data_IF_697018762991
#
_entry.id   IF_697018762991
#
_cell.length_a   1.000
_cell.length_b   1.000
_cell.length_c   1.000
_cell.angle_alpha   90.00
_cell.angle_beta   90.00
_cell.angle_gamma   90.00
#
_symmetry.space_group_name_H-M   'P 1'
#
loop_
_entity.id
_entity.type
_entity.pdbx_description
1 polymer ?
#
# COMPACT_ATOMS: atom_id res chain seq x y z
N UNK A 1 -10.26 -7.78 4.40
CA UNK A 1 -12.13 -7.54 4.13
C UNK A 1 -11.15 -6.28 2.55
N UNK A 2 -12.14 -7.03 1.29
CA UNK A 2 -11.90 -6.12 0.25
C UNK A 2 -12.93 -4.99 0.41
N UNK A 3 -12.28 -3.89 -0.24
CA UNK A 3 -13.06 -2.29 -0.15
C UNK A 3 -14.60 -2.07 -0.13
N UNK A 4 -14.74 -3.40 -1.18
CA UNK A 4 -16.44 -3.22 -1.39
C UNK A 4 -17.34 -3.79 -0.58
N UNK A 5 -16.75 -4.85 0.35
CA UNK A 5 -17.90 -5.38 1.66
C UNK A 5 -17.48 -4.43 2.43
N UNK A 6 -15.99 -3.22 3.12
CA UNK A 6 -16.09 -2.35 3.90
C UNK A 6 -17.03 -1.40 3.32
N UNK A 7 -17.18 -0.90 1.90
CA UNK A 7 -17.92 -0.19 2.04
C UNK A 7 -19.48 -0.14 1.88
N UNK A 8 -19.76 -1.52 1.47
CA UNK A 8 -21.69 -2.18 1.49
C UNK A 8 -21.63 -1.71 3.55
N UNK A 9 -20.77 -2.28 4.55
CA UNK A 9 -21.04 -2.61 5.83
C UNK A 9 -21.13 -1.13 6.40
N UNK A 10 -20.41 -0.36 6.12
CA UNK A 10 -20.11 1.36 6.69
C UNK A 10 -21.50 1.57 5.90
N UNK A 11 -22.45 1.50 4.58
CA UNK A 11 -23.55 2.22 4.28
C UNK A 11 -24.84 1.15 5.06
N UNK A 12 -24.74 -0.48 5.65
CA UNK A 12 -25.54 -0.55 5.92
C UNK A 12 -25.67 -0.40 7.80
N UNK A 13 -24.42 0.64 7.95
CA UNK A 13 -24.68 0.53 9.43
C UNK A 13 -24.02 -1.08 10.55
N UNK A 14 -23.29 -1.69 9.33
CA UNK A 14 -22.44 -2.86 10.20
C UNK A 14 -21.36 -2.34 10.65
N UNK A 15 -21.28 -1.50 10.13
CA UNK A 15 -19.32 -0.94 10.12
C UNK A 15 -19.67 0.64 10.45
N UNK A 16 -19.19 1.05 11.68
CA UNK A 16 -19.04 2.93 11.93
C UNK A 16 -18.07 3.68 11.05
N UNK A 17 -16.63 2.80 11.27
CA UNK A 17 -15.61 3.34 10.67
C UNK A 17 -14.47 2.15 9.81
N UNK A 18 -13.76 2.65 8.59
CA UNK A 18 -13.16 1.34 7.81
C UNK A 18 -12.19 2.43 7.52
N UNK A 19 -11.27 1.62 7.13
CA UNK A 19 -9.85 2.59 6.64
C UNK A 19 -9.43 1.44 5.04
N UNK A 20 -8.87 2.86 4.47
CA UNK A 20 -8.70 2.46 2.53
C UNK A 20 -7.28 2.93 2.25
N UNK A 21 -6.73 2.76 1.06
CA UNK A 21 -5.69 3.25 0.71
C UNK A 21 -6.38 3.96 -0.67
N UNK A 22 -7.44 4.25 -0.73
CA UNK A 22 -8.06 5.12 -1.80
C UNK A 22 -9.20 6.11 -0.91
N UNK A 23 -9.10 7.60 -1.57
CA UNK A 23 -10.17 8.41 -1.53
C UNK A 23 -11.59 8.61 -2.41
N UNK A 24 -11.28 7.64 -3.34
CA UNK A 24 -12.53 7.29 -4.06
C UNK A 24 -13.36 5.97 -3.70
N UNK A 25 -14.60 6.54 -3.30
CA UNK A 25 -15.07 5.31 -2.59
C UNK A 25 -16.69 5.88 -2.26
N UNK A 26 -16.77 7.01 -2.80
CA UNK A 26 -18.57 7.45 -3.20
C UNK A 26 -18.90 8.80 -2.05
N UNK A 27 -19.63 9.45 -2.74
CA UNK A 27 -20.11 10.86 -2.25
C UNK A 27 -20.59 10.71 -0.54
N UNK A 28 -21.34 9.47 -0.20
CA UNK A 28 -22.02 9.02 1.13
C UNK A 28 -20.63 8.56 1.94
N UNK A 29 -19.61 8.24 1.69
CA UNK A 29 -18.60 8.16 2.26
C UNK A 29 -17.52 9.54 2.54
N UNK A 30 -17.23 10.00 3.90
CA UNK A 30 -16.53 10.86 4.21
C UNK A 30 -15.06 9.74 4.28
N UNK A 31 -14.09 11.02 3.44
CA UNK A 31 -12.67 10.00 3.69
C UNK A 31 -12.11 11.60 4.17
N UNK A 32 -10.87 10.78 5.41
CA UNK A 32 -9.68 11.21 5.99
C UNK A 32 -8.83 11.04 5.82
N UNK A 33 -7.68 11.43 5.34
CA UNK A 33 -6.03 11.21 5.58
C UNK A 33 -5.49 10.80 7.04
N UNK A 34 -5.33 9.83 7.66
CA UNK A 34 -4.78 9.39 8.95
C UNK A 34 -2.85 9.74 8.59
N UNK A 35 -2.20 8.92 7.70
CA UNK A 35 -1.09 8.66 7.66
C UNK A 35 -0.21 8.64 6.42
N UNK A 36 0.60 9.11 5.86
CA UNK A 36 1.18 8.34 4.91
C UNK A 36 2.27 7.82 4.83
N UNK A 37 2.35 6.95 4.38
CA UNK A 37 3.60 6.24 4.19
C UNK A 37 4.63 5.60 3.41
N UNK A 38 5.68 5.77 3.35
CA UNK A 38 6.68 5.98 1.79
C UNK A 38 6.40 4.60 1.32
N UNK A 39 6.52 4.66 0.25
CA UNK A 39 6.83 3.29 -0.72
C UNK A 39 8.41 3.19 -0.88
N UNK A 40 8.52 1.92 -0.16
CA UNK A 40 10.33 0.97 -0.98
C UNK A 40 10.40 -0.16 -1.48
N UNK A 41 11.53 0.04 -1.82
CA UNK A 41 11.31 -1.77 -3.02
C UNK A 41 12.28 -2.83 -2.61
N UNK A 42 11.49 -3.96 -2.66
CA UNK A 42 12.12 -5.11 -2.01
C UNK A 42 13.00 -5.92 -3.44
N UNK A 43 13.87 -5.57 -3.04
CA UNK A 43 15.16 -6.10 -3.91
C UNK A 43 15.75 -7.47 -3.76
N UNK A 44 16.03 -8.00 -4.47
CA UNK A 44 16.92 -9.85 -4.22
C UNK A 44 18.24 -9.53 -4.06
N UNK A 45 18.93 -10.07 -3.07
CA UNK A 45 20.18 -9.75 -1.80
C UNK A 45 21.21 -9.82 -3.05
N UNK A 46 20.92 -9.90 -4.26
CA UNK A 46 22.85 -9.75 -5.40
C UNK A 46 21.90 -9.16 -6.77
N UNK A 47 20.71 -8.32 -6.66
CA UNK A 47 20.45 -7.98 -7.79
C UNK A 47 21.00 -6.47 -8.31
N UNK A 48 20.95 -5.93 -9.47
CA UNK A 48 21.69 -5.16 -10.07
C UNK A 48 21.10 -3.43 -9.56
N UNK A 49 19.80 -3.73 -9.18
CA UNK A 49 19.49 -2.17 -8.63
C UNK A 49 20.02 -2.25 -7.23
N UNK A 50 20.87 -2.79 -6.85
CA UNK A 50 21.33 -2.62 -5.46
C UNK A 50 22.44 -1.72 -5.52
N UNK A 51 23.12 -1.65 -7.18
CA UNK A 51 24.20 -0.44 -7.32
C UNK A 51 23.65 1.30 -7.03
N UNK A 52 22.04 1.56 -7.05
CA UNK A 52 21.33 2.53 -6.39
C UNK A 52 21.43 2.19 -5.10
N UNK A 53 21.65 3.83 -4.68
CA UNK A 53 21.07 3.86 -2.87
C UNK A 53 19.54 3.97 -3.00
N UNK A 54 19.37 4.78 -3.26
CA UNK A 54 17.69 4.95 -3.84
C UNK A 54 17.17 4.59 -5.39
N UNK A 55 16.56 3.71 -6.00
CA UNK A 55 15.83 3.37 -7.35
C UNK A 55 15.35 4.19 -7.92
N UNK A 56 15.70 4.17 -8.94
CA UNK A 56 14.97 5.23 -9.86
C UNK A 56 13.73 4.54 -10.44
N UNK A 57 12.56 4.90 -10.32
CA UNK A 57 11.50 4.65 -10.80
C UNK A 57 11.52 4.24 -12.24
N UNK A 58 12.18 4.44 -13.10
CA UNK A 58 12.00 4.18 -14.38
C UNK A 58 13.19 3.10 -14.69
N UNK A 59 13.54 2.61 -13.73
CA UNK A 59 15.18 1.93 -13.44
C UNK A 59 13.55 0.14 -13.12
N UNK A 60 12.99 0.02 -13.03
CA UNK A 60 12.16 -0.71 -12.10
C UNK A 60 11.37 -1.30 -13.87
N UNK A 61 10.97 -0.79 -15.03
CA UNK A 61 10.32 -1.12 -16.33
C UNK A 61 11.10 -1.95 -16.77
N UNK A 62 12.51 -2.14 -16.08
CA UNK A 62 13.84 -3.44 -16.68
C UNK A 62 13.43 -4.66 -16.49
N UNK A 63 12.70 -4.86 -15.02
CA UNK A 63 12.09 -6.20 -14.52
C UNK A 63 10.99 -6.43 -14.58
N UNK A 64 10.84 -7.62 -14.34
CA UNK A 64 9.18 -8.43 -13.60
C UNK A 64 9.30 -7.96 -12.46
N UNK A 65 7.93 -7.50 -12.27
CA UNK A 65 7.46 -7.12 -10.64
C UNK A 65 6.94 -7.87 -10.12
N UNK A 66 6.88 -8.08 -8.71
CA UNK A 66 6.16 -8.99 -8.01
C UNK A 66 4.78 -8.38 -6.79
N UNK A 67 3.61 -7.91 -7.60
CA UNK A 67 2.61 -7.19 -7.11
C UNK A 67 1.55 -8.00 -5.85
N UNK A 68 0.66 -7.03 -5.29
CA UNK A 68 0.09 -7.64 -4.66
C UNK A 68 -0.96 -7.64 -5.45
N UNK A 69 -2.10 -8.56 -5.02
CA UNK A 69 -3.51 -9.25 -5.92
C UNK A 69 -4.65 -7.84 -5.80
N UNK A 70 -4.94 -7.71 -6.69
CA UNK A 70 -5.34 -6.28 -6.95
C UNK A 70 -7.23 -6.50 -6.29
N UNK A 71 -7.62 -7.70 -6.49
CA UNK A 71 -8.78 -7.95 -5.87
C UNK A 71 -9.04 -8.04 -4.16
N UNK A 72 -8.18 -8.82 -3.52
CA UNK A 72 -7.47 -8.40 -2.04
C UNK A 72 -7.03 -7.47 -1.30
N UNK A 73 -6.37 -6.19 -2.62
CA UNK A 73 -5.56 -4.78 -1.93
C UNK A 73 -6.32 -3.71 -2.54
N UNK A 74 -7.08 -3.63 -3.12
CA UNK A 74 -7.63 -3.16 -4.54
C UNK A 74 -7.17 -1.54 -4.12
N UNK A 75 -7.17 -0.90 -3.16
CA UNK A 75 -7.09 0.31 -3.28
C UNK A 75 -5.74 0.67 -3.16
N UNK A 76 -4.72 -0.25 -2.30
CA UNK A 76 -3.34 -0.17 -2.80
C UNK A 76 -2.51 -0.68 -4.27
N UNK A 77 -3.39 -1.79 -4.52
CA UNK A 77 -2.87 -1.82 -6.23
C UNK A 77 -3.44 -0.45 -6.60
N UNK A 78 -4.42 -0.01 -6.89
CA UNK A 78 -4.47 1.18 -7.81
C UNK A 78 -3.16 2.54 -7.54
N UNK A 79 -2.64 2.70 -6.35
CA UNK A 79 -1.74 3.38 -6.01
C UNK A 79 -0.94 3.36 -7.00
N UNK A 80 -0.53 1.84 -6.66
CA UNK A 80 0.70 1.63 -7.34
C UNK A 80 0.85 1.90 -9.06
N UNK A 81 -0.11 1.35 -9.73
CA UNK A 81 -0.72 1.19 -11.23
C UNK A 81 -0.80 2.99 -10.76
N UNK A 82 -1.36 3.83 -10.54
CA UNK A 82 -1.33 5.61 -10.20
C UNK A 82 0.32 5.81 -10.62
N UNK A 83 1.21 5.02 -9.60
CA UNK A 83 2.89 5.70 -9.81
C UNK A 83 3.13 5.00 -10.87
N UNK A 84 2.60 3.79 -11.82
CA UNK A 84 3.58 3.22 -12.26
C UNK A 84 3.38 3.69 -13.99
N UNK A 85 2.55 4.68 -13.90
CA UNK A 85 0.97 5.17 -14.59
C UNK A 85 2.45 5.55 -16.12
N UNK A 86 2.94 7.32 -15.33
CA UNK A 86 4.05 7.87 -15.94
C UNK A 86 5.34 6.88 -16.66
N UNK A 87 5.83 5.93 -17.08
CA UNK A 87 6.50 4.80 -16.99
C UNK A 87 6.32 4.94 -18.50
N UNK A 88 7.27 4.93 -19.62
CA UNK A 88 7.12 4.75 -21.07
C UNK A 88 6.55 3.22 -21.56
N UNK A 89 7.78 2.50 -20.65
CA UNK A 89 7.62 0.71 -20.71
C UNK A 89 6.93 0.79 -18.94
N UNK A 90 5.81 -0.27 -19.37
CA UNK A 90 4.73 -1.06 -18.65
C UNK A 90 6.13 -1.63 -17.78
N UNK A 91 6.42 -2.13 -16.33
CA UNK A 91 7.23 -3.80 -16.13
C UNK A 91 6.11 -4.65 -16.35
N UNK A 92 6.90 -5.68 -16.60
CA UNK A 92 6.34 -7.25 -16.23
C UNK A 92 5.72 -7.16 -15.32
N UNK A 93 4.36 -8.11 -14.79
CA UNK A 93 4.04 -8.56 -13.22
C UNK A 93 4.46 -10.01 -14.02
N UNK A 94 5.35 -10.56 -12.48
CA UNK A 94 5.48 -12.13 -12.55
C UNK A 94 4.61 -12.60 -11.84
N UNK A 95 4.02 -12.02 -10.90
CA UNK A 95 3.08 -12.69 -10.10
C UNK A 95 1.88 -11.45 -9.32
N UNK A 96 0.71 -11.77 -9.07
CA UNK A 96 0.07 -11.17 -7.95
C UNK A 96 0.32 -12.39 -6.52
N UNK A 97 0.20 -11.47 -5.66
CA UNK A 97 0.09 -12.33 -4.19
C UNK A 97 -0.58 -11.84 -3.34
N UNK A 98 -1.26 -12.99 -2.72
CA UNK A 98 -2.40 -12.09 -1.57
C UNK A 98 -1.97 -12.13 -0.19
N UNK A 99 -0.17 -11.62 0.12
CA UNK A 99 0.69 -11.79 1.24
C UNK A 99 1.34 -10.99 1.29
N UNK A 100 2.22 -10.58 2.16
CA UNK A 100 3.68 -9.83 2.04
C UNK A 100 4.39 -10.99 2.11
N UNK A 101 4.53 -12.44 2.76
CA UNK A 101 5.68 -13.22 3.03
C UNK A 101 5.82 -13.79 1.62
N UNK A 102 4.63 -13.96 1.42
CA UNK A 102 4.74 -14.79 -0.05
C UNK A 102 5.34 -13.61 -1.13
N UNK A 103 4.95 -12.84 -0.97
CA UNK A 103 6.05 -11.83 -2.05
C UNK A 103 7.46 -11.29 -1.48
N UNK A 104 7.51 -11.68 -0.40
CA UNK A 104 8.73 -11.28 0.10
C UNK A 104 9.40 -12.81 -0.72
N UNK A 105 8.69 -14.00 -0.33
CA UNK A 105 9.35 -15.44 -0.84
C UNK A 105 10.16 -15.37 -1.98
N UNK A 106 9.16 -14.65 -3.50
CA UNK A 106 9.22 -14.93 -4.81
C UNK A 106 10.53 -13.43 -4.97
N UNK A 107 10.15 -12.57 -4.70
CA UNK A 107 11.11 -11.84 -4.42
C UNK A 107 13.10 -12.27 -4.32
N UNK A 108 12.88 -12.82 -2.95
CA UNK A 108 14.22 -13.43 -2.20
C UNK A 108 14.48 -14.86 -3.17
N UNK A 109 13.67 -15.29 -4.16
CA UNK A 109 14.04 -16.28 -5.10
C UNK A 109 14.33 -15.78 -6.42
N UNK A 110 14.22 -14.47 -6.88
CA UNK A 110 14.48 -13.99 -7.71
C UNK A 110 13.49 -14.03 -9.12
N UNK A 111 12.21 -13.94 -8.63
CA UNK A 111 11.40 -13.52 -9.97
C UNK A 111 10.74 -12.69 -9.58
N UNK A 112 11.52 -11.58 -9.29
CA UNK A 112 11.56 -10.01 -9.51
C UNK A 112 11.19 -9.16 -8.17
N UNK A 113 10.99 -7.77 -8.57
CA UNK A 113 10.87 -7.24 -7.57
C UNK A 113 9.71 -7.14 -6.66
N UNK A 114 9.43 -6.28 -5.56
CA UNK A 114 8.10 -5.65 -5.21
C UNK A 114 8.24 -4.32 -4.25
N UNK A 115 6.92 -4.14 -4.07
CA UNK A 115 7.12 -2.94 -3.36
C UNK A 115 6.36 -3.39 -1.84
N UNK A 116 7.35 -2.17 -0.66
CA UNK A 116 6.52 -2.55 0.36
C UNK A 116 6.72 -0.79 0.78
N UNK A 117 5.33 -1.07 2.19
CA UNK A 117 5.42 0.63 2.38
C UNK A 117 6.62 0.51 3.61
N UNK A 118 7.27 1.58 4.21
CA UNK A 118 8.45 2.06 4.62
C UNK A 118 7.90 1.18 6.28
N UNK A 119 6.54 1.10 6.88
CA UNK A 119 6.34 0.97 8.30
C UNK A 119 6.32 -0.69 8.07
N UNK A 120 6.58 -1.39 7.28
CA UNK A 120 6.62 -2.85 7.32
C UNK A 120 8.08 -3.80 7.33
N UNK A 121 9.02 -2.51 7.17
CA UNK A 121 10.45 -2.86 6.78
C UNK A 121 10.98 -3.80 8.11
N UNK A 122 10.51 -2.89 9.63
CA UNK A 122 11.15 -4.27 10.36
C UNK A 122 10.60 -5.65 10.42
N UNK A 123 9.06 -5.75 9.69
CA UNK A 123 8.48 -7.05 9.79
C UNK A 123 9.15 -7.92 8.24
N UNK A 124 9.83 -6.95 7.39
CA UNK A 124 10.19 -7.90 6.75
C UNK A 124 11.80 -8.28 6.49
N UNK A 125 12.93 -7.91 7.16
CA UNK A 125 14.03 -8.20 7.62
C UNK A 125 14.26 -9.97 7.56
N UNK A 126 15.21 -10.10 6.35
CA UNK A 126 15.61 -11.63 5.76
C UNK A 126 16.74 -11.19 4.75
N UNK A 127 17.58 -12.23 4.84
CA UNK A 127 18.82 -12.37 4.14
C UNK A 127 18.99 -12.05 3.11
N UNK A 128 17.86 -12.79 2.22
CA UNK A 128 18.02 -12.74 0.78
C UNK A 128 17.18 -11.51 0.17
N UNK A 129 16.62 -10.63 0.82
CA UNK A 129 16.15 -9.43 0.35
C UNK A 129 16.80 -8.22 0.81
N UNK A 130 16.82 -7.21 0.06
CA UNK A 130 17.18 -6.66 0.36
C UNK A 130 16.15 -4.52 0.15
N UNK A 131 16.09 -4.20 1.21
CA UNK A 131 15.01 -3.55 0.72
C UNK A 131 15.91 -1.98 0.56
N UNK A 132 15.31 -0.56 -0.45
CA UNK A 132 15.67 0.51 -0.82
C UNK A 132 14.54 1.24 -1.09
N UNK A 133 14.90 3.01 -0.65
CA UNK A 133 14.10 3.44 -1.19
C UNK A 133 14.05 3.76 -2.80
N UNK A 134 12.62 4.64 -2.72
CA UNK A 134 12.36 4.92 -3.98
C UNK A 134 13.25 6.67 -4.24
N UNK A 135 13.58 7.11 -5.60
CA UNK A 135 14.14 7.66 -5.83
C UNK A 135 13.14 9.09 -6.15
N UNK A 136 12.05 9.02 -5.74
CA UNK A 136 10.31 9.77 -5.85
C UNK A 136 10.20 10.01 -4.22
N UNK A 137 10.12 11.38 -3.93
CA UNK A 137 9.55 11.93 -2.91
C UNK A 137 7.68 11.44 -2.36
N UNK A 138 7.46 11.67 -3.52
CA UNK A 138 5.78 11.51 -3.91
C UNK A 138 5.51 9.96 -4.21
N UNK A 139 6.55 9.02 -4.14
CA UNK A 139 5.94 7.63 -3.72
C UNK A 139 5.35 7.40 -2.23
N UNK A 140 3.90 8.03 -2.18
CA UNK A 140 3.39 7.42 -0.32
C UNK A 140 2.35 6.89 -0.62
N UNK A 141 2.22 6.05 0.17
CA UNK A 141 0.66 5.53 0.20
C UNK A 141 -0.16 6.20 1.35
N UNK A 142 -0.82 6.49 1.24
CA UNK A 142 -1.96 7.55 1.73
C UNK A 142 -2.99 6.13 2.90
N UNK A 143 -3.25 6.23 4.05
CA UNK A 143 -4.23 5.46 4.52
C UNK A 143 -5.03 6.51 4.70
N UNK A 144 -6.68 5.92 4.54
CA UNK A 144 -8.09 6.92 4.77
C UNK A 144 -8.67 6.45 5.98
N UNK A 145 -9.00 7.21 6.78
CA UNK A 145 -9.92 6.70 7.72
C UNK A 145 -11.91 7.09 6.42
N UNK A 146 -12.59 5.97 6.63
CA UNK A 146 -13.91 5.78 5.90
C UNK A 146 -14.71 6.28 7.42
N UNK A 147 -15.66 6.18 6.73
CA UNK A 147 -17.22 6.97 7.64
C UNK A 147 -18.48 7.46 6.96
N UNK A 148 -19.49 6.62 7.02
CA UNK A 148 -20.39 7.48 6.68
C UNK A 148 -20.73 9.15 6.97
N UNK A 149 -21.39 9.37 6.10
CA UNK A 149 -21.57 11.31 6.11
C UNK A 149 -22.86 11.36 6.60
N UNK A 150 -23.94 10.37 7.07
CA UNK A 150 -25.28 10.74 7.86
C UNK A 150 -25.26 10.04 8.80
N UNK A 151 -24.14 9.86 9.61
CA UNK A 151 -24.77 9.09 11.19
C UNK A 151 -23.31 9.73 12.02
N UNK A 152 -24.43 9.88 13.32
CA UNK A 152 -23.35 10.08 14.53
C UNK A 152 -22.25 8.93 14.74
N UNK A 153 -21.54 8.75 14.88
CA UNK A 153 -20.34 8.34 15.51
C UNK A 153 -20.43 7.50 16.85
N UNK A 154 -20.69 6.13 16.86
CA UNK A 154 -20.82 5.89 18.85
C UNK A 154 -19.41 6.17 19.14
N UNK A 155 -19.66 6.48 20.30
CA UNK A 155 -19.15 6.93 21.49
C UNK A 155 -17.57 6.24 21.27
N UNK A 156 -17.35 4.77 21.21
CA UNK A 156 -16.52 3.95 21.09
C UNK A 156 -15.87 4.30 19.61
N UNK A 157 -16.27 5.01 19.35
CA UNK A 157 -15.64 5.13 17.56
C UNK A 157 -14.93 6.18 17.52
N UNK A 158 -15.69 7.58 18.41
CA UNK A 158 -14.72 9.13 18.43
C UNK A 158 -13.91 8.57 19.11
N UNK A 159 -13.70 8.21 20.23
CA UNK A 159 -12.33 7.77 20.82
C UNK A 159 -11.67 7.15 20.67
N UNK A 160 -11.68 5.92 19.51
CA UNK A 160 -10.89 5.20 18.76
C UNK A 160 -10.24 6.16 17.69
N UNK A 161 -11.00 7.26 16.96
CA UNK A 161 -10.55 7.83 15.98
C UNK A 161 -9.63 9.25 16.74
N UNK A 162 -10.20 9.83 17.85
CA UNK A 162 -9.20 10.47 18.43
C UNK A 162 -7.45 10.03 19.05
N UNK A 163 -7.69 8.78 19.38
CA UNK A 163 -6.70 7.92 19.76
C UNK A 163 -5.61 7.63 18.45
N UNK A 164 -6.50 7.12 17.36
CA UNK A 164 -5.65 7.04 15.99
C UNK A 164 -4.77 8.56 15.82
N UNK A 165 -5.92 9.60 15.55
CA UNK A 165 -4.88 10.87 15.56
C UNK A 165 -3.80 11.09 16.49
N UNK A 166 -3.73 10.79 17.95
CA UNK A 166 -2.76 10.73 18.33
C UNK A 166 -1.35 10.43 17.91
N UNK A 167 -1.95 9.32 17.39
CA UNK A 167 -0.45 8.73 16.99
C UNK A 167 -0.36 8.86 15.71
N UNK A 168 -0.75 9.78 14.67
CA UNK A 168 -0.68 10.09 13.53
C UNK A 168 0.23 11.54 13.60
N UNK A 169 0.44 12.37 14.38
CA UNK A 169 1.23 13.46 14.15
C UNK A 169 2.99 13.30 14.22
N UNK A 170 3.19 11.98 14.72
CA UNK A 170 4.75 11.47 15.15
C UNK A 170 5.65 11.29 13.90
#
# INVERSE_FOLDING_TARGET
MPLAEQLRGLRSGDFSIGFAHTAEVGDDILTEPLWHDSLVVAVPARHPLLSHKAVPLHQLASYPLVLCDPQVYEGYYRELARLLRPLERQPDVAEHVSSLDMMLTLVGAGYGVGFIRASRIAATLRPDVVIRPLAMDSAVITTYLLRPVSEDLPVSAERFIARLREHSGD
#
